data_IF_473853636657
#
_entry.id   IF_473853636657
#
_cell.length_a   1.000
_cell.length_b   1.000
_cell.length_c   1.000
_cell.angle_alpha   90.00
_cell.angle_beta   90.00
_cell.angle_gamma   90.00
#
_symmetry.space_group_name_H-M   'P 1'
#
loop_
_entity.id
_entity.type
_entity.pdbx_description
1 polymer ?
#
# COMPACT_ATOMS: atom_id res chain seq x y z
N UNK A 1 1.94 2.39 -4.55
CA UNK A 1 2.82 3.41 -5.49
C UNK A 1 2.17 4.57 -5.59
N UNK A 2 1.17 4.95 -4.74
CA UNK A 2 -0.17 6.18 -4.86
C UNK A 2 0.15 7.30 -4.22
N UNK A 3 1.19 7.39 -3.39
CA UNK A 3 1.14 8.83 -2.64
C UNK A 3 2.17 10.00 -3.54
N UNK A 4 1.83 11.31 -3.60
CA UNK A 4 2.12 12.44 -4.49
C UNK A 4 2.34 11.69 -5.89
N UNK A 5 1.56 10.90 -6.31
CA UNK A 5 1.34 10.20 -7.65
C UNK A 5 0.30 10.95 -8.58
N UNK A 6 0.16 11.32 -9.93
CA UNK A 6 -0.98 11.66 -10.40
C UNK A 6 -1.64 9.84 -10.65
N UNK A 7 -2.89 9.73 -10.91
CA UNK A 7 -3.46 8.72 -11.44
C UNK A 7 -2.66 7.72 -11.67
N UNK A 8 -2.60 8.54 -13.64
CA UNK A 8 -1.67 7.91 -14.58
C UNK A 8 0.25 7.49 -14.18
N UNK A 9 0.44 8.12 -13.51
CA UNK A 9 1.52 7.44 -13.05
C UNK A 9 1.69 6.26 -12.28
N UNK A 10 0.70 6.63 -11.15
CA UNK A 10 0.18 4.85 -10.49
C UNK A 10 0.27 3.88 -11.29
N UNK A 11 -0.60 3.94 -12.28
CA UNK A 11 -0.86 3.03 -13.36
C UNK A 11 0.25 2.39 -14.15
N UNK A 12 0.84 3.40 -14.59
CA UNK A 12 2.24 2.96 -15.43
C UNK A 12 2.79 2.20 -14.06
N UNK A 13 3.20 2.87 -13.23
CA UNK A 13 3.99 2.08 -11.82
C UNK A 13 3.72 0.57 -11.41
N UNK A 14 2.54 0.72 -11.79
CA UNK A 14 1.65 -0.66 -11.44
C UNK A 14 1.89 -1.57 -12.69
N UNK A 15 1.88 -1.27 -13.82
CA UNK A 15 1.47 -2.03 -14.65
C UNK A 15 2.98 -2.50 -15.01
N UNK A 16 4.59 -1.61 -15.02
CA UNK A 16 6.13 -1.92 -14.70
C UNK A 16 5.72 -3.24 -13.77
N UNK A 17 5.54 -2.77 -12.34
CA UNK A 17 5.53 -3.98 -11.30
C UNK A 17 4.96 -5.21 -11.56
N UNK A 18 3.95 -5.22 -12.60
CA UNK A 18 3.26 -6.53 -12.47
C UNK A 18 3.91 -7.14 -13.99
N UNK A 19 4.68 -6.89 -14.65
CA UNK A 19 5.59 -7.51 -15.87
C UNK A 19 6.12 -8.39 -15.95
N UNK A 20 7.14 -8.13 -14.42
CA UNK A 20 8.38 -8.96 -13.88
C UNK A 20 8.00 -9.33 -12.49
N UNK A 21 7.30 -10.20 -11.62
CA UNK A 21 7.88 -9.97 -10.32
C UNK A 21 9.01 -10.79 -9.54
N UNK A 22 9.76 -10.79 -10.31
CA UNK A 22 11.08 -11.24 -10.29
C UNK A 22 11.82 -10.14 -8.61
N UNK A 23 11.24 -8.57 -8.51
CA UNK A 23 11.75 -7.96 -8.25
C UNK A 23 11.30 -7.90 -6.59
N UNK A 24 10.43 -8.65 -6.37
CA UNK A 24 9.50 -9.33 -4.95
C UNK A 24 10.68 -9.78 -4.08
N UNK A 25 11.54 -10.99 -4.74
CA UNK A 25 12.76 -11.64 -4.13
C UNK A 25 14.36 -11.39 -4.19
N UNK A 26 14.29 -10.26 -5.02
CA UNK A 26 15.49 -9.55 -5.21
C UNK A 26 15.54 -8.04 -5.40
N UNK A 27 16.33 -7.88 -4.39
CA UNK A 27 16.41 -6.36 -4.62
C UNK A 27 17.20 -5.80 -5.59
N UNK A 28 17.87 -6.15 -5.80
CA UNK A 28 18.61 -5.20 -7.32
C UNK A 28 17.46 -4.98 -8.20
N UNK A 29 16.39 -6.10 -8.63
CA UNK A 29 15.70 -5.85 -9.53
C UNK A 29 14.23 -4.82 -9.22
N UNK A 30 14.35 -5.01 -7.98
CA UNK A 30 12.96 -4.10 -7.06
C UNK A 30 13.62 -2.35 -7.04
N UNK A 31 15.45 -2.24 -7.79
CA UNK A 31 15.35 -1.31 -7.56
C UNK A 31 15.07 -0.28 -9.17
N UNK A 32 15.87 -1.50 -10.04
CA UNK A 32 15.33 -1.41 -11.64
C UNK A 32 14.13 -1.11 -11.94
N UNK A 33 13.05 -1.78 -11.44
CA UNK A 33 11.51 -1.60 -11.46
C UNK A 33 11.41 -0.51 -11.05
N UNK A 34 11.18 0.39 -9.39
CA UNK A 34 11.23 1.67 -9.13
C UNK A 34 11.85 2.43 -9.91
N UNK A 35 12.51 2.60 -10.55
CA UNK A 35 13.55 3.45 -11.75
C UNK A 35 12.60 3.20 -12.89
N UNK A 36 12.41 1.93 -13.64
CA UNK A 36 11.82 2.26 -14.83
C UNK A 36 10.07 2.48 -14.11
N UNK A 37 9.31 2.50 -13.66
CA UNK A 37 8.28 2.32 -12.94
C UNK A 37 7.99 4.87 -13.19
N UNK A 38 9.23 4.98 -13.00
CA UNK A 38 9.21 7.04 -12.82
C UNK A 38 8.12 7.36 -12.20
N UNK A 39 7.90 6.91 -10.92
CA UNK A 39 7.56 7.35 -9.73
C UNK A 39 7.82 8.47 -9.29
N UNK A 40 8.88 8.82 -9.23
CA UNK A 40 9.49 9.53 -8.19
C UNK A 40 9.90 8.91 -6.92
N UNK A 41 10.61 9.66 -5.69
CA UNK A 41 10.45 9.01 -4.48
C UNK A 41 10.77 7.59 -3.98
N UNK A 42 12.21 7.10 -4.87
CA UNK A 42 12.77 5.68 -5.25
C UNK A 42 12.92 5.11 -3.81
N UNK A 43 14.03 5.68 -2.55
CA UNK A 43 14.57 5.35 -1.94
C UNK A 43 13.23 4.86 -0.72
N UNK A 44 12.67 5.90 -0.76
CA UNK A 44 10.90 5.85 0.17
C UNK A 44 10.24 4.48 -0.38
N UNK A 45 10.16 4.08 -1.52
CA UNK A 45 9.42 3.17 -2.48
C UNK A 45 9.97 1.93 -2.31
N UNK A 46 11.17 1.82 -2.53
CA UNK A 46 12.40 0.78 -2.43
C UNK A 46 12.02 0.06 -0.97
N UNK A 47 12.33 1.11 0.03
CA UNK A 47 11.96 0.75 1.32
C UNK A 47 10.45 -0.06 1.97
N UNK A 48 9.57 0.63 1.20
CA UNK A 48 8.34 -0.26 1.49
C UNK A 48 8.08 -0.56 0.91
N UNK A 49 8.27 -0.88 -0.22
CA UNK A 49 8.08 -2.13 -1.38
C UNK A 49 8.50 -3.47 -0.89
N UNK A 50 9.78 -3.61 0.00
CA UNK A 50 10.81 -4.33 0.32
C UNK A 50 10.32 -5.01 1.03
N UNK A 51 9.93 -3.92 2.04
CA UNK A 51 9.48 -4.80 3.50
C UNK A 51 8.01 -5.43 3.28
N UNK A 52 7.23 -4.88 2.37
CA UNK A 52 6.08 -5.65 1.86
C UNK A 52 6.57 -6.89 1.25
N UNK A 53 6.88 -6.87 0.61
CA UNK A 53 7.61 -8.49 0.18
C UNK A 53 8.27 -9.20 0.96
N UNK A 54 8.99 -8.62 1.70
CA UNK A 54 9.36 -9.26 2.41
C UNK A 54 8.53 -10.29 3.66
N UNK A 55 7.22 -9.37 4.26
CA UNK A 55 7.19 -9.66 5.16
C UNK A 55 5.72 -10.54 4.71
N UNK A 56 5.22 -10.30 3.63
CA UNK A 56 4.20 -11.28 2.73
C UNK A 56 5.07 -12.50 2.30
N UNK A 57 6.44 -12.56 2.49
CA UNK A 57 6.64 -14.02 2.01
C UNK A 57 6.89 -15.32 3.47
N UNK A 58 7.56 -14.05 4.46
CA UNK A 58 7.35 -14.34 5.68
C UNK A 58 6.13 -15.50 6.27
N UNK A 59 5.15 -14.87 6.41
CA UNK A 59 3.40 -14.46 6.66
C UNK A 59 2.60 -14.18 5.69
N UNK A 60 2.11 -14.12 4.62
CA UNK A 60 0.79 -13.39 4.37
C UNK A 60 -0.56 -13.90 5.16
N UNK A 61 -0.81 -14.87 5.97
CA UNK A 61 -1.80 -14.72 6.96
C UNK A 61 -1.86 -13.60 7.86
N UNK A 62 -0.76 -12.87 8.18
CA UNK A 62 -0.65 -11.64 8.94
C UNK A 62 -1.50 -10.45 8.53
N UNK A 63 -1.41 -10.41 7.17
CA UNK A 63 -2.37 -9.26 6.15
C UNK A 63 -4.00 -9.53 6.23
N UNK A 64 -4.63 -10.84 6.73
CA UNK A 64 -5.51 -11.47 6.64
C UNK A 64 -6.16 -10.86 8.41
N UNK A 65 -7.45 -10.88 8.05
CA UNK A 65 -8.66 -10.53 9.52
C UNK A 65 -8.40 -11.31 10.52
N UNK A 66 -7.77 -11.97 11.48
CA UNK A 66 -8.33 -13.18 12.39
C UNK A 66 -9.73 -13.30 12.84
N UNK A 67 -10.38 -14.44 13.18
CA UNK A 67 -11.43 -14.33 14.11
C UNK A 67 -11.48 -13.84 15.09
N UNK A 68 -11.03 -13.41 15.91
CA UNK A 68 -11.24 -12.79 17.26
C UNK A 68 -10.83 -11.24 17.07
N UNK A 69 -10.74 -10.59 15.88
CA UNK A 69 -10.71 -9.15 15.71
C UNK A 69 -11.97 -8.71 14.52
N UNK A 70 -12.07 -7.23 15.38
CA UNK A 70 -12.85 -6.20 13.83
C UNK A 70 -12.44 -5.73 12.91
N UNK A 71 -12.64 -5.45 11.86
CA UNK A 71 -12.22 -5.32 10.21
C UNK A 71 -10.99 -3.70 10.55
N UNK A 72 -11.90 -2.73 12.04
CA UNK A 72 -11.00 -2.50 12.01
C UNK A 72 -9.80 -1.86 13.35
N UNK A 73 -9.65 -3.20 13.92
CA UNK A 73 -8.64 -3.68 14.78
C UNK A 73 -7.88 -4.56 13.83
N UNK A 74 -8.06 -5.25 12.37
CA UNK A 74 -7.29 -5.73 11.66
C UNK A 74 -6.35 -4.52 10.91
N UNK A 75 -7.33 -3.54 11.02
CA UNK A 75 -6.56 -2.43 10.34
C UNK A 75 -5.58 -1.79 10.72
N UNK A 76 -6.07 -1.52 12.60
CA UNK A 76 -4.86 -0.72 13.36
C UNK A 76 -3.69 -1.55 13.49
N UNK A 77 -4.04 -3.08 13.50
CA UNK A 77 -2.74 -3.63 13.61
C UNK A 77 -1.79 -3.95 12.47
N UNK A 78 -2.32 -3.28 11.06
CA UNK A 78 -1.75 -3.51 9.97
C UNK A 78 -0.77 -1.91 9.70
N UNK A 79 -1.62 -0.79 10.26
CA UNK A 79 -1.15 0.64 10.15
C UNK A 79 0.20 0.55 10.89
N UNK A 80 1.02 1.01 9.69
CA UNK A 80 2.62 1.46 10.30
C UNK A 80 3.55 0.11 10.25
N UNK A 81 2.46 -1.07 10.33
CA UNK A 81 3.96 -1.98 10.31
C UNK A 81 4.84 -2.12 9.16
N UNK A 82 4.48 -1.45 7.76
CA UNK A 82 4.83 -1.28 6.87
C UNK A 82 5.78 0.47 6.29
N UNK A 83 6.70 0.54 6.30
CA UNK A 83 7.23 1.96 6.02
C UNK A 83 5.97 2.39 4.71
N UNK A 84 5.67 3.84 4.89
CA UNK A 84 4.56 4.27 3.77
C UNK A 84 3.25 3.64 3.91
N UNK A 85 2.85 2.84 4.74
CA UNK A 85 1.54 2.32 4.60
C UNK A 85 0.87 2.65 5.98
N UNK A 86 0.40 3.75 5.91
CA UNK A 86 -0.18 4.27 6.66
C UNK A 86 -2.35 4.11 6.62
N UNK A 87 -2.59 4.77 7.56
CA UNK A 87 -4.22 4.68 7.78
C UNK A 87 -5.09 4.38 6.08
N UNK A 88 -4.61 5.78 5.90
CA UNK A 88 -5.94 5.53 4.59
C UNK A 88 -4.79 4.54 3.47
N UNK A 89 -4.06 3.96 3.21
CA UNK A 89 -3.77 3.14 1.97
C UNK A 89 -3.71 1.95 2.77
N UNK A 90 -3.67 1.26 4.55
CA UNK A 90 -4.33 0.24 5.08
C UNK A 90 -5.63 0.13 4.47
N UNK A 91 -6.37 0.92 5.05
CA UNK A 91 -8.43 1.14 4.54
C UNK A 91 -8.01 0.80 3.08
N UNK A 92 -7.82 1.69 2.72
CA UNK A 92 -7.70 0.94 1.41
C UNK A 92 -7.22 -0.05 0.57
N UNK A 93 -6.20 -0.61 0.69
CA UNK A 93 -5.70 -2.21 0.23
C UNK A 93 -6.88 -3.01 1.17
N UNK A 94 -7.45 -3.03 2.34
CA UNK A 94 -8.18 -3.98 3.30
C UNK A 94 -9.84 -3.74 2.48
N UNK A 95 -10.34 -2.83 2.43
CA UNK A 95 -11.40 -2.66 1.68
C UNK A 95 -11.73 -3.22 -0.08
N UNK A 96 -10.78 -2.71 -0.61
CA UNK A 96 -10.82 -3.23 -1.60
C UNK A 96 -9.99 -4.85 -1.87
N UNK A 97 -9.38 -5.40 -0.91
CA UNK A 97 -9.58 -7.26 -1.11
C UNK A 97 -10.56 -7.35 -0.82
N UNK A 98 -11.68 -7.19 0.37
CA UNK A 98 -12.97 -7.35 1.22
C UNK A 98 -13.93 -6.39 0.80
N UNK A 99 -14.63 -6.25 -0.29
CA UNK A 99 -15.12 -5.19 -0.92
C UNK A 99 -16.43 -5.05 0.16
N UNK A 100 -17.00 -6.48 0.48
CA UNK A 100 -18.30 -6.68 0.91
C UNK A 100 -18.37 -7.04 2.15
N UNK A 101 -17.64 -7.32 3.22
CA UNK A 101 -17.14 -7.64 4.64
C UNK A 101 -16.63 -6.65 5.21
N UNK A 102 -15.80 -5.69 4.62
CA UNK A 102 -14.68 -5.01 5.64
C UNK A 102 -15.05 -3.66 6.14
N UNK A 103 -16.27 -3.27 5.87
CA UNK A 103 -16.94 -1.63 6.29
C UNK A 103 -16.34 -0.90 6.51
N UNK A 104 -14.66 -0.54 5.88
CA UNK A 104 -13.83 0.49 6.53
C UNK A 104 -14.38 1.40 5.45
N UNK A 105 -14.05 2.91 5.58
CA UNK A 105 -14.32 4.11 4.91
C UNK A 105 -13.02 4.62 4.86
N UNK A 106 -11.96 4.46 3.35
CA UNK A 106 -11.10 5.16 3.52
C UNK A 106 -10.96 6.69 3.27
N UNK A 107 -10.77 6.94 4.27
CA UNK A 107 -10.63 8.78 3.60
C UNK A 107 -8.99 9.40 3.76
N UNK A 108 -9.36 9.66 2.48
CA UNK A 108 -7.79 10.25 1.62
C UNK A 108 -7.80 11.86 2.09
N UNK A 109 -6.57 12.48 1.65
CA UNK A 109 -6.67 14.15 1.76
C UNK A 109 -7.28 14.72 0.84
N UNK A 110 -8.06 14.29 0.31
CA UNK A 110 -8.66 14.92 -0.78
C UNK A 110 -10.30 14.37 -0.03
N UNK A 111 -10.58 13.59 -0.27
CA UNK A 111 -11.87 13.52 0.86
C UNK A 111 -12.28 13.87 1.98
N UNK A 112 -11.00 13.86 2.81
CA UNK A 112 -11.18 15.04 3.68
C UNK A 112 -11.69 16.11 3.68
N UNK A 113 -10.76 17.06 2.62
CA UNK A 113 -10.79 18.38 2.38
C UNK A 113 -12.40 18.83 1.74
N UNK A 114 -13.03 17.56 1.05
CA UNK A 114 -14.12 17.29 0.15
C UNK A 114 -15.20 17.72 1.42
N UNK A 115 -15.24 17.08 2.65
CA UNK A 115 -15.50 17.27 3.75
C UNK A 115 -15.58 18.25 4.74
N UNK A 116 -14.64 19.56 4.38
CA UNK A 116 -14.60 20.42 5.20
C UNK A 116 -13.32 20.33 6.07
N UNK A 117 -12.45 19.05 6.45
CA UNK A 117 -11.52 19.02 7.15
C UNK A 117 -9.79 19.45 6.38
N UNK A 118 -9.98 20.90 6.86
CA UNK A 118 -8.22 21.21 6.38
C UNK A 118 -7.43 20.37 7.77
N UNK A 119 -6.17 20.08 6.70
CA UNK A 119 -5.33 19.56 7.69
C UNK A 119 -4.56 21.07 8.37
N UNK A 120 -4.37 20.98 9.29
CA UNK A 120 -3.52 21.83 10.05
C UNK A 120 -2.14 21.31 9.78
#
# INVERSE_FOLDING_TARGET
MSVHTTWESNVRGYNVAMKDLSWTIDKKRLEEMVVEARVGMYERRNRGLWQLAQKFRENPEQFKKQDDETWQECRNRLVGTIYGLGNAKTTYGLALSNPVDAQLCCLDVHLLRFLGHNQD
#
